data_IF_642944013792
#
_entry.id   IF_642944013792
#
_cell.length_a   1.000
_cell.length_b   1.000
_cell.length_c   1.000
_cell.angle_alpha   90.00
_cell.angle_beta   90.00
_cell.angle_gamma   90.00
#
_symmetry.space_group_name_H-M   'P 1'
#
loop_
_entity.id
_entity.type
_entity.pdbx_description
1 polymer ?
#
# COMPACT_ATOMS: atom_id res chain seq x y z
N UNK A 1 -11.47 -9.28 2.17
CA UNK A 1 -10.03 -8.49 1.91
C UNK A 1 -9.73 -7.16 2.66
N UNK A 2 -8.67 -6.82 3.29
CA UNK A 2 -8.52 -5.53 3.77
C UNK A 2 -9.14 -5.22 5.14
N UNK A 3 -9.04 -6.33 5.63
CA UNK A 3 -9.87 -6.08 7.39
C UNK A 3 -9.19 -6.26 8.33
N UNK A 4 -7.38 -7.07 8.48
CA UNK A 4 -6.37 -7.48 9.24
C UNK A 4 -5.85 -6.39 9.02
N UNK A 5 -5.18 -5.50 8.35
CA UNK A 5 -4.51 -4.58 8.31
C UNK A 5 -2.84 -4.83 7.91
N UNK A 6 -2.52 -6.26 7.78
CA UNK A 6 -1.39 -6.73 7.48
C UNK A 6 -0.64 -6.75 6.30
N UNK A 7 -1.66 -6.37 5.18
CA UNK A 7 -0.86 -5.41 4.14
C UNK A 7 -1.14 -4.25 3.75
N UNK A 8 -1.25 -3.18 4.97
CA UNK A 8 -1.17 -2.19 5.02
C UNK A 8 0.18 -1.31 4.55
N UNK A 9 0.25 -0.43 3.71
CA UNK A 9 1.59 0.37 3.59
C UNK A 9 0.60 1.91 3.34
N UNK A 10 0.95 2.83 4.69
CA UNK A 10 -0.12 4.04 4.69
C UNK A 10 -1.45 3.62 4.81
N UNK A 11 -1.60 4.35 3.98
CA UNK A 11 -3.94 4.59 3.36
C UNK A 11 -3.86 3.04 2.81
N UNK A 12 -2.85 2.72 1.88
CA UNK A 12 -3.18 1.65 0.63
C UNK A 12 -3.22 0.06 1.65
N UNK A 13 -4.22 -0.23 1.02
CA UNK A 13 -4.07 -2.27 1.23
C UNK A 13 -3.56 -2.78 0.03
N UNK A 14 -2.77 -3.71 -0.06
CA UNK A 14 -2.38 -4.02 -1.00
C UNK A 14 -2.65 -5.40 -1.45
N UNK A 15 -3.36 -6.02 -0.83
CA UNK A 15 -4.54 -6.80 -0.96
C UNK A 15 -5.90 -6.83 -1.54
N UNK A 16 -6.07 -5.50 -1.30
CA UNK A 16 -7.27 -4.62 -1.81
C UNK A 16 -7.39 -3.99 -2.85
N UNK A 17 -6.51 -3.29 -2.88
CA UNK A 17 -6.17 -2.18 -3.73
C UNK A 17 -4.75 -2.67 -5.07
N UNK A 18 -4.61 -3.98 -4.72
CA UNK A 18 -3.71 -5.02 -5.61
C UNK A 18 -1.74 -4.31 -5.88
N UNK A 19 -1.68 -5.50 -5.79
CA UNK A 19 -0.10 -5.92 -5.97
C UNK A 19 1.00 -4.56 -6.82
N UNK A 20 0.03 -4.28 -7.84
CA UNK A 20 1.24 -3.90 -9.09
C UNK A 20 0.91 -1.53 -8.52
N UNK A 21 1.91 -1.05 -8.88
CA UNK A 21 1.59 0.39 -8.67
C UNK A 21 2.61 0.87 -9.19
N UNK A 22 2.71 1.75 -9.55
CA UNK A 22 3.41 3.11 -10.38
C UNK A 22 4.23 3.56 -9.67
N UNK A 23 5.76 3.47 -10.08
CA UNK A 23 6.73 4.10 -9.80
C UNK A 23 6.81 5.56 -9.22
N UNK A 24 5.32 6.73 -9.22
CA UNK A 24 5.27 7.67 -8.88
C UNK A 24 4.06 7.32 -7.58
N UNK A 25 3.31 6.36 -7.40
CA UNK A 25 2.44 5.78 -6.42
C UNK A 25 3.66 5.40 -5.18
N UNK A 26 4.28 4.53 -5.56
CA UNK A 26 5.41 4.14 -4.46
C UNK A 26 5.97 5.12 -4.27
N UNK A 27 6.13 6.47 -4.73
CA UNK A 27 7.40 7.23 -4.47
C UNK A 27 6.35 8.23 -3.60
N UNK A 28 5.09 8.42 -3.62
CA UNK A 28 4.19 8.58 -2.75
C UNK A 28 3.52 8.09 -1.42
N UNK A 29 3.91 6.81 -1.42
CA UNK A 29 3.51 6.30 0.02
C UNK A 29 4.93 6.73 1.36
N UNK A 30 4.51 6.46 2.52
CA UNK A 30 4.78 6.67 3.63
C UNK A 30 6.48 5.78 3.60
N UNK A 31 8.17 6.55 3.43
CA UNK A 31 9.05 5.45 3.77
C UNK A 31 9.00 6.02 5.59
N UNK A 32 9.25 4.65 5.44
CA UNK A 32 9.38 4.43 6.78
C UNK A 32 10.59 5.05 7.37
N UNK A 33 10.97 5.43 8.67
CA UNK A 33 11.29 6.50 9.30
C UNK A 33 12.55 5.92 9.34
#
# INVERSE_FOLDING_TARGET
LGKCGRCNVGNVYVCKDGPVFTAGQVKAMPQEL
#
